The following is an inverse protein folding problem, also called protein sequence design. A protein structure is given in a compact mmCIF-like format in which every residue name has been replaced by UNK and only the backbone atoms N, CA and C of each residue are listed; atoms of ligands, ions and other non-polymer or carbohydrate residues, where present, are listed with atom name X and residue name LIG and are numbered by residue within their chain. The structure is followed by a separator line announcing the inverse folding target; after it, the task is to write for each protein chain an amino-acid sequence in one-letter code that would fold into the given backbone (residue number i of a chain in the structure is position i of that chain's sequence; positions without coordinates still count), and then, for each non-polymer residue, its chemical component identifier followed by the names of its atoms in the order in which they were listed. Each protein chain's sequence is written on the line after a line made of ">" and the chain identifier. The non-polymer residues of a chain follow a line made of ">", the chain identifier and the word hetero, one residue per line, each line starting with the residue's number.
data_IF_939318836090
#
_entry.id   IF_939318836090
#
_cell.length_a   1.000
_cell.length_b   1.000
_cell.length_c   1.000
_cell.angle_alpha   90.00
_cell.angle_beta   90.00
_cell.angle_gamma   90.00
#
_symmetry.space_group_name_H-M   'P 1'
#
loop_
_entity.id
_entity.type
_entity.pdbx_description
1 polymer ?
#
# COMPACT_ATOMS: atom_id res chain seq x y z
N UNK A 1 -35.18 32.75 -59.75
CA UNK A 1 -33.79 33.10 -58.87
C UNK A 1 -32.34 33.06 -59.73
N UNK A 2 -31.51 33.66 -60.01
CA UNK A 2 -30.34 33.65 -60.21
C UNK A 2 -29.64 32.54 -59.34
N UNK A 3 -29.31 31.44 -59.34
CA UNK A 3 -27.65 30.98 -58.33
C UNK A 3 -26.48 31.64 -58.57
N UNK A 4 -25.76 32.41 -57.38
CA UNK A 4 -24.69 33.20 -57.36
C UNK A 4 -23.92 31.68 -57.09
N UNK A 5 -23.16 31.12 -58.17
CA UNK A 5 -22.42 30.46 -58.35
C UNK A 5 -20.91 31.26 -57.88
N UNK A 6 -20.42 32.28 -57.02
CA UNK A 6 -19.70 32.48 -56.89
C UNK A 6 -18.39 31.79 -56.52
N UNK A 7 -17.59 31.06 -57.13
CA UNK A 7 -16.40 30.01 -56.94
C UNK A 7 -15.31 31.00 -56.06
N UNK A 8 -14.84 30.07 -55.28
CA UNK A 8 -14.19 30.34 -54.09
C UNK A 8 -13.28 31.20 -54.74
N UNK A 9 -12.46 32.27 -53.40
CA UNK A 9 -11.09 32.53 -54.39
C UNK A 9 -10.17 32.51 -54.08
N UNK A 10 -9.00 32.18 -54.50
CA UNK A 10 -7.65 31.99 -53.71
C UNK A 10 -7.30 31.99 -52.90
N UNK A 11 -7.90 33.93 -52.70
CA UNK A 11 -7.04 34.39 -50.94
C UNK A 11 -7.91 34.18 -50.19
N UNK A 12 -9.37 34.06 -50.43
CA UNK A 12 -10.37 32.95 -49.14
C UNK A 12 -9.90 31.91 -48.65
N UNK A 13 -9.38 30.94 -49.61
CA UNK A 13 -8.69 29.49 -49.36
C UNK A 13 -7.41 29.75 -48.75
N UNK A 14 -7.00 30.44 -48.89
CA UNK A 14 -5.49 30.17 -48.20
C UNK A 14 -5.81 31.05 -46.65
N UNK A 15 -6.63 31.61 -46.33
CA UNK A 15 -7.10 32.31 -45.10
C UNK A 15 -7.88 31.14 -44.73
N UNK A 16 -8.80 30.56 -45.11
CA UNK A 16 -9.72 29.60 -44.41
C UNK A 16 -8.22 28.56 -43.98
N UNK A 17 -7.76 28.24 -44.70
CA UNK A 17 -5.96 26.80 -44.46
C UNK A 17 -5.27 27.58 -43.38
N UNK A 18 -5.15 29.12 -43.47
CA UNK A 18 -4.22 29.67 -42.18
C UNK A 18 -4.75 29.36 -41.07
N UNK A 19 -6.30 29.73 -40.66
CA UNK A 19 -6.79 30.43 -39.81
C UNK A 19 -7.13 28.27 -39.15
N UNK A 20 -7.77 27.83 -40.06
CA UNK A 20 -7.80 25.88 -39.39
C UNK A 20 -6.58 25.58 -38.83
N UNK A 21 -5.23 25.71 -39.42
CA UNK A 21 -3.99 25.49 -39.01
C UNK A 21 -3.37 25.56 -37.65
N UNK A 22 -3.71 27.36 -37.13
CA UNK A 22 -3.45 27.85 -35.95
C UNK A 22 -4.40 27.56 -34.86
N UNK A 23 -5.95 27.14 -35.57
CA UNK A 23 -6.87 26.64 -34.39
C UNK A 23 -6.67 24.98 -33.76
N UNK A 24 -6.17 24.54 -35.32
CA UNK A 24 -5.44 23.08 -35.14
C UNK A 24 -4.18 22.28 -34.53
N UNK A 25 -3.56 23.28 -34.30
CA UNK A 25 -1.94 23.24 -33.39
C UNK A 25 -2.54 23.78 -32.69
N UNK A 26 -3.35 24.61 -31.90
CA UNK A 26 -3.38 25.33 -30.64
C UNK A 26 -4.44 23.93 -29.79
N UNK A 27 -4.99 22.89 -30.39
CA UNK A 27 -5.90 22.40 -30.11
C UNK A 27 -5.37 20.75 -29.68
N UNK A 28 -4.49 20.48 -30.34
CA UNK A 28 -3.37 19.50 -30.67
C UNK A 28 -2.42 19.80 -29.58
N UNK A 29 -1.62 21.10 -29.49
CA UNK A 29 -1.14 21.39 -28.16
C UNK A 29 -1.81 21.31 -26.45
N UNK A 30 -3.16 21.89 -26.90
CA UNK A 30 -3.94 22.00 -25.50
C UNK A 30 -4.17 20.89 -25.20
N UNK A 31 -4.73 19.63 -26.21
CA UNK A 31 -5.18 18.27 -25.20
C UNK A 31 -3.75 17.39 -25.14
N UNK A 32 -2.14 17.54 -26.14
CA UNK A 32 -1.53 17.14 -25.17
C UNK A 32 -0.96 17.69 -23.96
N UNK A 33 -1.29 18.61 -23.91
CA UNK A 33 -1.16 19.38 -22.08
C UNK A 33 -1.59 18.29 -20.84
N UNK A 34 -3.01 18.58 -21.73
CA UNK A 34 -3.97 18.11 -20.99
C UNK A 34 -4.44 16.50 -20.74
N UNK A 35 -3.60 15.79 -21.89
CA UNK A 35 -3.50 14.03 -21.58
C UNK A 35 -2.24 14.13 -20.48
N UNK A 36 -0.73 15.01 -20.59
CA UNK A 36 -0.28 14.98 -19.28
C UNK A 36 -0.72 14.90 -17.99
N UNK A 37 -1.38 16.50 -17.89
CA UNK A 37 -2.10 16.56 -16.83
C UNK A 37 -2.36 15.94 -16.01
N UNK A 38 -3.52 15.37 -16.88
CA UNK A 38 -4.68 13.86 -16.55
C UNK A 38 -4.30 12.75 -15.97
N UNK A 39 -2.87 13.04 -16.84
CA UNK A 39 -1.85 11.39 -16.69
C UNK A 39 -1.64 11.30 -15.22
N UNK A 40 -1.10 12.67 -14.64
CA UNK A 40 -0.66 13.12 -13.68
C UNK A 40 -1.48 12.95 -11.96
N UNK A 41 -1.96 13.78 -12.35
CA UNK A 41 -3.28 14.13 -12.05
C UNK A 41 -4.13 12.81 -11.22
N UNK A 42 -4.62 11.58 -11.84
CA UNK A 42 -5.17 10.48 -11.71
C UNK A 42 -4.15 9.71 -11.12
N UNK A 43 -2.67 9.19 -11.91
CA UNK A 43 -1.82 8.57 -10.75
C UNK A 43 -1.69 8.59 -9.42
N UNK A 44 -1.45 9.99 -9.23
CA UNK A 44 -1.42 11.08 -7.80
C UNK A 44 -2.81 10.81 -6.72
N UNK A 45 -4.27 10.94 -7.16
CA UNK A 45 -5.20 10.69 -6.57
C UNK A 45 -5.35 9.41 -6.17
N UNK A 46 -5.13 8.15 -7.39
CA UNK A 46 -5.27 7.08 -7.29
C UNK A 46 -3.75 6.47 -6.12
N UNK A 47 -2.85 6.79 -6.07
CA UNK A 47 -1.33 6.35 -5.12
C UNK A 47 -2.23 7.06 -3.62
N UNK A 48 -2.18 8.03 -3.33
CA UNK A 48 -3.24 8.55 -2.16
C UNK A 48 -4.36 7.73 -1.29
N UNK A 49 -4.98 7.47 -2.70
CA UNK A 49 -6.52 6.41 -2.05
C UNK A 49 -5.91 5.28 -1.63
N UNK A 50 -5.16 4.42 -2.46
CA UNK A 50 -4.66 3.14 -2.05
C UNK A 50 -3.67 3.15 -0.86
N UNK A 51 -2.49 4.36 -0.53
CA UNK A 51 -1.99 4.57 0.59
C UNK A 51 -2.73 4.56 1.98
N UNK A 52 -4.37 5.40 1.96
CA UNK A 52 -4.87 5.30 2.95
C UNK A 52 -5.53 4.19 2.97
N UNK A 53 -5.83 3.24 2.11
CA UNK A 53 -6.68 1.97 2.52
C UNK A 53 -5.65 1.18 3.16
N UNK A 54 -4.39 0.83 2.64
CA UNK A 54 -3.18 0.09 3.42
C UNK A 54 -2.72 0.51 4.74
N UNK A 55 -2.66 1.79 4.62
CA UNK A 55 -2.55 2.62 6.40
C UNK A 55 -3.73 1.73 7.39
N UNK A 56 -4.97 1.76 6.60
CA UNK A 56 -6.24 1.55 7.26
C UNK A 56 -5.85 0.31 7.74
N UNK A 57 -5.78 -0.68 7.01
CA UNK A 57 -6.06 -2.09 6.89
C UNK A 57 -4.33 -3.07 7.52
N UNK A 58 -3.77 -1.98 7.71
CA UNK A 58 -2.20 -2.68 8.62
C UNK A 58 -2.61 -1.92 10.29
N UNK A 59 -3.45 -0.79 10.18
CA UNK A 59 -3.92 0.03 11.68
C UNK A 59 -4.64 -1.35 12.23
N UNK A 60 -5.68 -2.16 11.64
CA UNK A 60 -6.36 -2.72 11.88
C UNK A 60 -5.61 -3.82 12.24
N UNK A 61 -4.62 -4.29 11.91
CA UNK A 61 -4.16 -5.70 12.33
C UNK A 61 -3.47 -5.34 13.11
N UNK A 62 -2.71 -4.36 13.41
CA UNK A 62 -1.81 -3.69 14.79
C UNK A 62 -2.71 -3.72 16.02
N UNK A 63 -4.06 -3.37 15.76
CA UNK A 63 -4.77 -3.30 16.91
C UNK A 63 -5.87 -4.38 17.08
N UNK A 64 -5.53 -5.22 16.65
CA UNK A 64 -5.97 -6.73 16.73
C UNK A 64 -4.98 -7.26 17.39
N UNK A 65 -3.80 -7.17 17.42
CA UNK A 65 -2.52 -7.50 17.63
C UNK A 65 -2.28 -7.04 18.85
N UNK A 66 -1.52 -8.13 19.51
CA UNK A 66 -1.22 -7.80 21.55
C UNK A 66 -0.08 -7.97 21.44
N UNK A 67 1.09 -8.18 20.48
CA UNK A 67 2.53 -7.43 20.08
C UNK A 67 2.94 -7.48 19.36
N UNK A 68 3.87 -6.58 18.80
CA UNK A 68 4.25 -6.30 17.72
C UNK A 68 5.54 -5.99 17.66
N UNK A 69 6.39 -6.91 16.90
CA UNK A 69 7.94 -6.79 16.91
C UNK A 69 8.50 -5.94 15.20
N UNK A 70 9.85 -5.66 15.43
CA UNK A 70 10.26 -5.14 14.26
C UNK A 70 10.96 -6.42 13.73
N UNK A 71 11.13 -6.44 12.82
CA UNK A 71 11.68 -7.62 12.02
C UNK A 71 12.80 -7.08 11.04
N UNK A 72 14.05 -8.03 11.99
CA UNK A 72 15.68 -7.88 11.48
C UNK A 72 15.76 -8.83 10.08
N UNK A 73 15.97 -8.79 9.11
CA UNK A 73 16.24 -9.06 7.92
C UNK A 73 17.28 -10.11 8.02
N UNK A 74 18.07 -10.17 9.26
CA UNK A 74 19.16 -10.97 9.32
C UNK A 74 18.76 -12.30 9.99
N UNK A 75 17.49 -12.44 10.51
CA UNK A 75 16.84 -13.28 11.61
C UNK A 75 15.65 -14.06 10.84
N UNK A 76 15.09 -12.97 10.29
CA UNK A 76 13.37 -12.91 9.48
C UNK A 76 13.46 -12.98 8.07
N UNK A 77 14.47 -13.17 7.40
CA UNK A 77 14.78 -13.04 6.14
C UNK A 77 13.92 -11.90 5.24
N UNK A 78 13.56 -11.10 6.36
CA UNK A 78 13.09 -9.82 4.96
C UNK A 78 12.82 -8.42 6.40
N UNK A 79 12.54 -7.71 5.58
CA UNK A 79 12.37 -6.27 6.65
C UNK A 79 11.10 -5.98 6.85
N UNK A 80 10.54 -5.51 7.86
CA UNK A 80 9.14 -5.23 8.24
C UNK A 80 8.36 -5.47 9.36
N UNK A 81 7.48 -5.74 9.82
CA UNK A 81 6.71 -6.28 10.99
C UNK A 81 6.04 -7.42 11.44
N UNK A 82 6.69 -7.87 12.42
CA UNK A 82 5.15 -8.96 12.95
C UNK A 82 4.47 -8.99 14.06
N UNK A 83 3.21 -9.05 13.87
CA UNK A 83 1.83 -8.99 14.72
C UNK A 83 1.45 -10.30 15.20
N UNK A 84 1.42 -10.25 16.36
CA UNK A 84 1.16 -11.57 17.22
C UNK A 84 -0.26 -11.36 17.74
N UNK A 85 -0.87 -12.28 18.06
CA UNK A 85 -2.70 -12.19 18.27
C UNK A 85 -2.42 -13.58 18.96
N UNK A 86 -1.78 -13.25 20.69
CA UNK A 86 -2.00 -14.11 21.40
C UNK A 86 -3.14 -14.37 22.92
N UNK A 87 -4.02 -15.29 21.91
CA UNK A 87 -5.23 -15.87 22.97
C UNK A 87 -4.86 -15.97 24.05
N UNK A 88 -5.15 -14.96 25.16
CA UNK A 88 -5.46 -15.57 26.92
C UNK A 88 -5.80 -16.73 26.85
N UNK A 89 -5.41 -17.75 26.97
CA UNK A 89 -5.81 -19.41 27.47
C UNK A 89 -6.15 -18.72 28.73
N UNK A 90 -7.23 -18.71 29.51
CA UNK A 90 -7.21 -19.06 31.37
C UNK A 90 -6.50 -20.23 31.23
N UNK A 91 -5.09 -19.80 32.61
CA UNK A 91 -4.86 -21.22 32.92
C UNK A 91 -5.19 -22.08 33.66
N UNK A 92 -6.11 -22.76 33.19
CA UNK A 92 -6.97 -23.89 33.69
C UNK A 92 -6.53 -25.23 32.59
N UNK A 93 -5.56 -25.92 33.12
CA UNK A 93 -5.82 -27.57 33.01
C UNK A 93 -7.64 -27.83 33.14
N UNK A 94 -8.55 -27.39 32.32
CA UNK A 94 -9.62 -27.93 32.95
C UNK A 94 -9.76 -29.73 32.44
N UNK A 95 -10.28 -30.29 33.66
CA UNK A 95 -10.29 -31.93 34.04
C UNK A 95 -11.25 -32.52 33.00
N UNK A 96 -11.80 -31.95 32.11
CA UNK A 96 -13.48 -31.78 31.76
C UNK A 96 -13.23 -32.55 29.66
N UNK A 97 -11.89 -32.09 29.36
CA UNK A 97 -11.70 -32.40 27.60
C UNK A 97 -12.31 -31.82 26.86
N UNK A 98 -12.24 -30.45 27.00
CA UNK A 98 -12.55 -29.27 26.50
C UNK A 98 -11.37 -28.71 25.83
N UNK A 99 -11.86 -28.51 24.31
CA UNK A 99 -11.42 -28.21 23.21
C UNK A 99 -9.39 -27.33 23.46
N UNK A 100 -8.78 -27.74 22.75
CA UNK A 100 -7.39 -27.51 23.03
C UNK A 100 -7.24 -25.63 22.65
N UNK A 101 -6.14 -25.10 23.53
CA UNK A 101 -6.22 -23.90 23.39
C UNK A 101 -6.14 -23.27 21.98
N UNK A 102 -7.26 -22.50 21.76
CA UNK A 102 -7.11 -21.80 20.33
C UNK A 102 -5.71 -21.34 20.26
N UNK A 103 -5.06 -21.40 18.75
CA UNK A 103 -3.42 -21.22 18.60
C UNK A 103 -3.16 -20.34 18.31
N UNK A 104 -1.60 -19.52 19.19
CA UNK A 104 -1.38 -18.34 18.68
C UNK A 104 -1.35 -18.12 16.87
N UNK A 105 -1.70 -16.68 16.66
CA UNK A 105 -1.52 -16.79 15.22
C UNK A 105 -0.57 -15.55 15.00
N UNK A 106 0.96 -15.17 13.97
CA UNK A 106 1.77 -14.22 13.62
C UNK A 106 1.14 -13.71 12.22
N UNK A 107 0.97 -12.43 12.06
CA UNK A 107 1.04 -11.57 10.54
C UNK A 107 2.28 -11.58 10.60
N UNK A 108 2.91 -11.59 9.64
CA UNK A 108 4.25 -10.64 9.24
C UNK A 108 3.69 -10.04 8.00
N UNK A 109 4.62 -8.38 7.91
CA UNK A 109 4.54 -7.16 7.14
C UNK A 109 5.40 -7.21 6.80
N UNK A 110 5.75 -7.22 5.10
CA UNK A 110 6.86 -6.94 4.83
C UNK A 110 7.39 -6.54 3.22
N UNK A 111 8.37 -5.42 3.33
CA UNK A 111 8.49 -5.18 1.97
C UNK A 111 9.30 -6.18 0.73
N UNK A 112 9.32 -6.21 -0.18
CA UNK A 112 10.04 -7.05 -1.08
C UNK A 112 11.57 -6.74 -1.20
N UNK A 113 12.40 -7.01 -1.31
CA UNK A 113 13.82 -7.12 -1.10
C UNK A 113 14.06 -6.20 -2.51
N UNK A 114 13.49 -5.81 -3.64
CA UNK A 114 13.83 -5.01 -4.57
C UNK A 114 12.76 -3.61 -4.32
N UNK A 115 12.76 -3.35 -3.17
CA UNK A 115 11.31 -2.52 -2.79
C UNK A 115 10.00 -3.01 -4.40
N UNK A 116 9.23 -1.91 -4.10
CA UNK A 116 7.91 -1.50 -4.95
C UNK A 116 6.74 -2.49 -4.44
N UNK A 117 6.95 -3.53 -3.73
CA UNK A 117 6.01 -4.53 -3.04
C UNK A 117 5.50 -4.58 -1.99
N UNK A 118 5.02 -4.58 -1.40
CA UNK A 118 3.96 -4.87 0.48
C UNK A 118 3.23 -6.20 0.40
N UNK A 119 3.89 -7.27 1.10
CA UNK A 119 3.40 -8.58 1.35
C UNK A 119 2.86 -8.77 2.79
N UNK A 120 1.54 -9.39 2.95
CA UNK A 120 1.14 -9.66 4.22
C UNK A 120 1.29 -11.61 4.27
N UNK A 121 1.59 -12.25 5.58
CA UNK A 121 0.88 -13.51 5.62
C UNK A 121 0.52 -13.88 6.89
N UNK A 122 -0.41 -14.46 7.10
CA UNK A 122 -0.96 -14.66 8.48
C UNK A 122 -0.25 -16.08 8.50
N UNK A 123 -0.34 -16.72 9.70
CA UNK A 123 0.34 -18.34 9.78
C UNK A 123 0.28 -18.27 11.39
N UNK A 124 -0.45 -19.70 11.89
CA UNK A 124 -0.70 -20.58 13.12
C UNK A 124 1.56 -20.33 13.77
N UNK A 125 1.35 -20.22 14.97
CA UNK A 125 2.40 -20.19 15.57
C UNK A 125 2.04 -20.76 17.12
N UNK A 126 2.58 -22.02 17.28
CA UNK A 126 2.69 -23.12 18.90
C UNK A 126 3.94 -22.26 19.88
N UNK A 127 4.49 -21.66 19.40
CA UNK A 127 4.85 -20.86 20.66
C UNK A 127 5.46 -19.59 20.15
N UNK A 128 4.72 -18.50 20.47
CA UNK A 128 5.33 -17.01 20.37
C UNK A 128 6.07 -16.68 21.11
N UNK A 129 6.64 -17.08 22.01
CA UNK A 129 7.78 -16.69 22.78
C UNK A 129 9.33 -17.45 22.40
N UNK A 130 9.32 -18.61 21.20
CA UNK A 130 10.08 -18.98 20.78
C UNK A 130 10.11 -19.24 18.95
N UNK A 131 9.63 -18.19 18.34
CA UNK A 131 8.74 -18.35 17.33
C UNK A 131 10.08 -17.92 15.90
N UNK A 132 10.52 -18.52 15.27
CA UNK A 132 12.02 -18.47 14.48
C UNK A 132 10.76 -18.85 13.19
N UNK A 133 10.00 -18.30 12.96
CA UNK A 133 9.64 -18.71 11.29
C UNK A 133 10.03 -17.49 10.63
N UNK A 134 10.95 -17.97 9.43
CA UNK A 134 11.62 -17.22 8.37
C UNK A 134 10.30 -17.05 7.12
N UNK A 135 10.79 -15.47 6.60
CA UNK A 135 9.80 -15.28 5.24
C UNK A 135 10.76 -15.80 4.42
N UNK A 136 10.48 -16.44 3.01
CA UNK A 136 11.29 -16.35 2.35
C UNK A 136 10.66 -15.94 0.82
N UNK A 137 11.58 -14.81 0.03
CA UNK A 137 11.00 -13.99 -1.11
C UNK A 137 10.77 -15.44 -2.28
N UNK A 138 11.52 -16.24 -2.16
CA UNK A 138 11.11 -17.78 -3.54
C UNK A 138 9.70 -18.26 -2.83
N UNK A 139 9.52 -18.48 -1.80
CA UNK A 139 8.28 -19.10 -1.81
C UNK A 139 7.07 -18.13 -0.93
N UNK A 140 7.40 -17.22 -0.71
CA UNK A 140 6.63 -15.84 -0.38
C UNK A 140 5.82 -15.16 -0.76
N UNK A 141 6.98 -14.80 -1.58
CA UNK A 141 6.72 -13.61 -2.93
C UNK A 141 5.81 -14.09 -3.77
N UNK A 142 4.09 -14.33 -3.77
CA UNK A 142 3.34 -15.04 -4.13
C UNK A 142 2.22 -13.93 -4.30
N UNK A 143 1.13 -13.99 -5.42
CA UNK A 143 0.34 -13.14 -5.48
C UNK A 143 -0.34 -12.65 -4.41
N UNK A 144 -1.31 -14.28 -3.26
CA UNK A 144 -1.97 -14.12 -2.33
C UNK A 144 -2.00 -13.27 -1.31
N UNK A 145 -0.26 -13.22 -1.47
CA UNK A 145 0.20 -12.22 -0.03
C UNK A 145 0.61 -10.87 -0.20
N UNK A 146 -0.22 -10.56 -1.62
CA UNK A 146 0.75 -9.46 -1.87
C UNK A 146 -0.38 -8.27 -1.75
N UNK A 147 -0.30 -7.17 -0.82
CA UNK A 147 -1.52 -6.03 -0.44
C UNK A 147 -1.05 -4.89 -1.21
N UNK A 148 0.47 -4.38 -1.37
CA UNK A 148 0.49 -3.08 -2.32
C UNK A 148 1.43 -3.29 -3.01
N UNK A 149 1.18 -2.72 -4.47
CA UNK A 149 1.92 -2.42 -5.53
C UNK A 149 2.30 -1.19 -5.41
N UNK A 150 3.35 -0.75 -5.73
CA UNK A 150 4.26 0.68 -5.90
C UNK A 150 4.70 1.62 -4.56
N UNK A 151 4.88 0.03 -3.56
CA UNK A 151 5.49 0.63 -2.10
C UNK A 151 7.19 0.06 -2.29
N UNK A 152 7.65 1.93 -2.00
CA UNK A 152 8.83 1.65 -2.31
C UNK A 152 9.90 1.36 -0.73
N UNK A 153 9.02 1.86 0.04
CA UNK A 153 9.69 2.03 1.66
C UNK A 153 8.64 1.79 2.52
N UNK A 154 8.97 0.77 3.48
CA UNK A 154 8.48 0.48 4.91
C UNK A 154 9.25 0.54 5.82
N UNK A 155 8.73 1.17 6.83
CA UNK A 155 8.84 0.91 7.97
C UNK A 155 7.66 0.83 9.38
N UNK A 156 8.23 -0.21 10.51
CA UNK A 156 6.75 -0.30 11.25
C UNK A 156 8.20 -0.03 12.60
N UNK A 157 7.84 1.07 13.56
CA UNK A 157 8.83 1.15 14.55
C UNK A 157 8.04 1.31 16.13
N UNK A 158 8.48 -0.34 16.90
CA UNK A 158 7.47 -0.17 18.01
C UNK A 158 7.66 0.71 19.32
N UNK A 159 6.88 1.34 19.60
CA UNK A 159 7.20 2.29 21.35
C UNK A 159 6.44 1.85 21.86
N UNK A 160 7.32 1.14 22.59
CA UNK A 160 6.86 0.37 23.73
C UNK A 160 6.90 1.33 25.36
N UNK A 161 6.34 1.81 25.84
CA UNK A 161 6.98 3.01 27.09
C UNK A 161 6.15 2.15 27.93
N UNK A 162 6.45 1.78 29.10
CA UNK A 162 5.85 1.05 30.03
C UNK A 162 4.22 1.45 30.88
N UNK A 163 3.72 2.61 30.24
CA UNK A 163 2.05 2.42 30.15
C UNK A 163 1.12 2.46 28.78
N UNK A 164 1.97 2.92 27.50
CA UNK A 164 1.09 2.07 26.26
C UNK A 164 2.30 1.68 25.48
N UNK A 165 1.58 1.01 24.80
CA UNK A 165 2.50 0.10 23.79
C UNK A 165 2.24 0.56 22.16
N UNK A 166 3.06 1.23 21.53
CA UNK A 166 2.36 2.03 20.08
C UNK A 166 3.10 1.70 18.87
N UNK A 167 2.56 1.49 17.82
CA UNK A 167 3.73 1.35 16.70
C UNK A 167 3.52 2.27 15.74
N UNK A 168 4.33 3.33 15.22
CA UNK A 168 4.54 3.82 14.59
C UNK A 168 4.44 2.97 13.00
N UNK A 169 3.51 3.34 11.72
CA UNK A 169 3.65 2.67 10.49
C UNK A 169 4.23 3.68 9.59
N UNK A 170 4.82 3.53 9.19
CA UNK A 170 4.83 4.41 7.58
C UNK A 170 5.73 3.48 6.39
N UNK A 171 4.88 4.58 5.26
CA UNK A 171 5.70 3.60 4.01
C UNK A 171 5.60 4.83 3.03
N UNK A 172 6.06 4.62 1.83
CA UNK A 172 6.64 5.47 0.50
C UNK A 172 5.99 4.60 -0.43
N UNK A 173 5.05 5.37 -1.27
CA UNK A 173 4.67 4.66 -2.67
C UNK A 173 5.03 5.81 -4.01
N UNK A 174 5.47 4.96 -4.79
CA UNK A 174 5.64 5.79 -6.47
C UNK A 174 4.98 4.59 -7.32
N UNK A 175 4.44 5.80 -7.98
CA UNK A 175 3.44 5.40 -9.17
C UNK A 175 3.94 6.62 -10.43
N UNK A 176 5.07 6.11 -11.03
CA UNK A 176 5.35 6.88 -12.17
C UNK A 176 6.31 8.28 -11.14
N UNK A 177 6.11 9.25 -11.80
CA UNK A 177 6.96 10.61 -11.12
C UNK A 177 6.26 10.99 -9.73
N UNK A 178 5.21 10.13 -9.49
CA UNK A 178 4.20 10.82 -8.06
C UNK A 178 4.90 9.92 -7.36
N UNK A 179 4.80 10.45 -5.76
CA UNK A 179 5.31 10.06 -4.76
C UNK A 179 4.19 10.43 -3.57
N UNK A 180 4.24 9.75 -2.73
CA UNK A 180 3.54 9.39 -1.52
C UNK A 180 3.91 9.15 -0.72
N UNK A 181 4.26 9.59 0.69
CA UNK A 181 4.25 9.09 1.74
C UNK A 181 3.23 8.95 2.92
N UNK A 182 3.06 8.10 4.03
CA UNK A 182 2.13 8.24 4.72
C UNK A 182 2.83 7.27 6.22
N UNK A 183 2.17 8.41 7.24
CA UNK A 183 2.94 7.48 8.57
C UNK A 183 1.51 7.79 9.35
N UNK A 184 1.27 7.02 10.26
CA UNK A 184 0.27 6.97 11.33
C UNK A 184 0.89 5.98 12.34
N UNK A 185 0.63 6.26 13.57
CA UNK A 185 0.36 5.48 15.16
C UNK A 185 -0.77 5.45 15.62
N UNK A 186 -0.58 3.88 15.96
CA UNK A 186 -1.34 3.05 16.26
C UNK A 186 -1.37 2.55 17.53
N UNK A 187 -1.99 2.78 18.23
CA UNK A 187 -1.88 2.11 20.20
C UNK A 187 -2.21 0.72 20.12
N UNK A 188 -1.69 -0.04 20.19
CA UNK A 188 -2.07 -1.76 20.75
C UNK A 188 -3.28 -2.03 21.87
N UNK A 189 -4.37 -1.81 21.58
CA UNK A 189 -5.69 -2.06 22.35
C UNK A 189 -5.64 -3.37 22.86
N UNK A 190 -4.42 -4.22 23.06
CA UNK A 190 -5.35 -5.97 23.62
C UNK A 190 -3.74 -6.03 24.11
N UNK A 191 -3.02 -5.25 24.79
CA UNK A 191 -1.54 -5.68 25.68
C UNK A 191 -1.55 -6.34 26.19
N UNK A 192 -0.62 -7.57 26.04
CA UNK A 192 -0.98 -8.90 27.44
C UNK A 192 0.30 -8.11 28.68
N UNK A 193 -0.95 -8.41 29.87
CA UNK A 193 -0.44 -7.72 31.18
C UNK A 193 0.46 -8.25 31.95
#
# INVERSE_FOLDING_TARGET
>A
MPNDHRGITLVELIIAIAISTVILGAATLFLGMAHKNYNHASAQIDLQSESQILMEQIGMWVMEGNRVEELDPSVSGVRGIAIYTIPNTPSVTNPAGAAAPEAASKRVIWISAGGKKLYTKKMAVADPKTDTTVISAATDEVQENLIGEYVTAFTGTVNASTEKASVAVSFDMQYLEQKYTIQNEFKLRNVLR
#
